data_IF_522391998144
#
_entry.id   IF_522391998144
#
_cell.length_a   1.000
_cell.length_b   1.000
_cell.length_c   1.000
_cell.angle_alpha   90.00
_cell.angle_beta   90.00
_cell.angle_gamma   90.00
#
_symmetry.space_group_name_H-M   'P 1'
#
loop_
_entity.id
_entity.type
_entity.pdbx_description
1 polymer ?
#
# COMPACT_ATOMS: atom_id res chain seq x y z
N UNK A 1 19.93 22.81 -0.94
CA UNK A 1 20.30 22.09 -2.52
C UNK A 1 21.15 22.37 -3.59
N UNK A 2 21.65 21.20 -3.44
CA UNK A 2 22.61 21.12 -4.87
C UNK A 2 21.97 20.25 -5.56
N UNK A 3 21.49 21.07 -6.84
CA UNK A 3 20.96 20.47 -7.85
C UNK A 3 21.28 19.22 -8.42
N UNK A 4 20.51 18.16 -8.08
CA UNK A 4 20.65 17.07 -8.55
C UNK A 4 20.68 15.49 -7.99
N UNK A 5 20.69 16.02 -6.15
CA UNK A 5 20.48 15.21 -5.55
C UNK A 5 19.20 15.37 -4.31
N UNK A 6 17.97 15.19 -4.69
CA UNK A 6 16.91 15.70 -4.30
C UNK A 6 16.33 15.05 -2.52
N UNK A 7 17.05 13.72 -3.10
CA UNK A 7 17.09 12.61 -1.96
C UNK A 7 17.65 12.36 -1.07
N UNK A 8 17.77 12.30 0.44
CA UNK A 8 18.91 11.98 0.99
C UNK A 8 19.43 10.46 0.82
N UNK A 9 21.09 10.70 0.63
CA UNK A 9 21.76 8.95 0.54
C UNK A 9 21.80 8.29 1.69
N UNK A 10 21.70 8.43 2.50
CA UNK A 10 21.58 7.69 4.03
C UNK A 10 20.21 7.69 5.12
N UNK A 11 19.05 7.52 4.08
CA UNK A 11 17.88 7.19 5.13
C UNK A 11 17.54 6.05 4.61
N UNK A 12 17.50 5.31 5.67
CA UNK A 12 17.08 3.70 6.33
C UNK A 12 15.20 4.05 6.29
N UNK A 13 14.51 2.50 5.86
CA UNK A 13 13.27 2.31 6.07
C UNK A 13 12.45 2.33 7.63
N UNK A 14 12.08 3.16 7.51
CA UNK A 14 10.91 3.38 8.69
C UNK A 14 9.63 2.13 9.05
N UNK A 15 8.33 2.43 8.54
CA UNK A 15 7.44 1.60 8.52
C UNK A 15 7.25 0.52 7.94
N UNK A 16 8.29 0.63 6.62
CA UNK A 16 8.62 -0.04 5.69
C UNK A 16 10.02 -1.38 6.19
N UNK A 17 10.69 -1.03 7.26
CA UNK A 17 11.77 -1.54 7.49
C UNK A 17 11.94 -3.43 7.79
N UNK A 18 12.33 -4.11 6.94
CA UNK A 18 12.38 -5.86 6.83
C UNK A 18 13.06 -6.06 8.02
N UNK A 19 12.84 -7.35 8.54
CA UNK A 19 13.62 -8.22 9.40
C UNK A 19 14.78 -8.37 8.92
N UNK A 20 15.19 -8.49 8.02
CA UNK A 20 16.91 -8.14 6.87
C UNK A 20 16.58 -7.77 5.65
N UNK A 21 17.54 -6.81 5.12
CA UNK A 21 17.77 -6.33 4.27
C UNK A 21 17.22 -6.65 2.79
N UNK A 22 16.90 -8.11 2.89
CA UNK A 22 15.96 -8.81 1.61
C UNK A 22 14.56 -8.86 1.60
N UNK A 23 14.24 -8.13 2.84
CA UNK A 23 12.31 -8.21 2.86
C UNK A 23 12.09 -6.76 2.79
N UNK A 24 10.44 -6.61 2.74
CA UNK A 24 9.97 -5.73 2.41
C UNK A 24 11.17 -4.23 1.71
N UNK A 25 11.23 -3.05 2.57
CA UNK A 25 11.53 -2.03 1.71
C UNK A 25 11.29 -1.75 0.91
N UNK A 26 11.28 -1.08 0.03
CA UNK A 26 11.05 -0.41 -1.77
C UNK A 26 9.78 -0.70 -1.75
N UNK A 27 9.75 -2.46 -1.93
CA UNK A 27 8.10 -2.84 -2.33
C UNK A 27 7.06 -2.68 -1.71
N UNK A 28 7.29 -2.18 0.08
CA UNK A 28 6.36 -1.95 0.81
C UNK A 28 6.12 -0.54 0.45
N UNK A 29 7.44 0.30 0.40
CA UNK A 29 7.13 1.87 -0.07
C UNK A 29 6.15 2.18 -0.76
N UNK A 30 6.59 1.64 -1.97
CA UNK A 30 5.71 1.49 -3.21
C UNK A 30 4.26 1.27 -3.25
N UNK A 31 4.05 0.10 -2.19
CA UNK A 31 2.13 -0.46 -2.19
C UNK A 31 1.82 0.68 -1.20
N UNK A 32 2.39 1.28 -0.16
CA UNK A 32 2.34 2.42 0.47
C UNK A 32 1.85 3.76 -0.20
N UNK A 33 2.61 3.72 -1.37
CA UNK A 33 2.34 5.39 -1.90
C UNK A 33 1.61 4.60 -3.06
N UNK A 34 0.94 3.62 -3.84
CA UNK A 34 -0.02 3.68 -4.77
C UNK A 34 -1.26 3.63 -3.96
N UNK A 35 -1.65 2.92 -3.00
CA UNK A 35 -2.78 3.08 -1.60
C UNK A 35 -3.17 4.91 -1.45
N UNK A 36 -1.87 5.28 -0.72
CA UNK A 36 -1.90 6.74 -0.91
C UNK A 36 -2.02 7.64 -1.97
N UNK A 37 -1.94 7.52 -3.19
CA UNK A 37 -2.51 8.10 -3.96
C UNK A 37 -4.16 7.85 -4.84
N UNK A 38 -4.46 6.13 -4.52
CA UNK A 38 -5.54 6.20 -4.86
C UNK A 38 -6.71 6.77 -4.26
N UNK A 39 -6.49 7.03 -2.68
CA UNK A 39 -7.08 7.52 -1.34
C UNK A 39 -7.05 9.39 -2.11
N UNK A 40 -5.70 9.98 -1.95
CA UNK A 40 -5.82 11.38 -2.58
C UNK A 40 -6.48 11.79 -3.73
N UNK A 41 -6.69 11.14 -4.66
CA UNK A 41 -7.06 11.22 -5.79
C UNK A 41 -8.69 11.19 -5.31
N UNK A 42 -9.11 10.23 -5.03
CA UNK A 42 -10.51 10.30 -4.61
C UNK A 42 -11.02 11.54 -3.54
N UNK A 43 -10.26 12.05 -2.63
CA UNK A 43 -10.38 12.57 -1.87
C UNK A 43 -10.33 14.35 -2.17
N UNK A 44 -9.07 14.59 -3.31
CA UNK A 44 -9.50 15.53 -4.00
C UNK A 44 -10.50 15.80 -4.76
N UNK A 45 -11.57 14.82 -5.29
CA UNK A 45 -12.62 14.93 -6.06
C UNK A 45 -13.64 14.94 -5.42
N UNK A 46 -13.69 14.60 -3.96
CA UNK A 46 -14.94 15.10 -3.19
C UNK A 46 -16.28 15.53 -3.61
N UNK A 47 -15.77 16.59 -3.56
CA UNK A 47 -16.68 17.99 -4.50
C UNK A 47 -17.48 17.85 -5.47
N UNK A 48 -16.28 16.46 -6.19
CA UNK A 48 -17.11 16.86 -7.82
C UNK A 48 -17.31 15.15 -8.03
N UNK A 49 -17.07 14.30 -7.34
CA UNK A 49 -17.31 12.96 -7.62
C UNK A 49 -17.94 12.48 -9.16
N UNK A 50 -19.16 12.89 -9.55
CA UNK A 50 -19.86 12.70 -10.73
C UNK A 50 -18.55 12.77 -11.84
N UNK A 51 -17.83 13.38 -11.94
CA UNK A 51 -16.82 13.82 -12.98
C UNK A 51 -15.37 12.84 -12.71
N UNK A 52 -15.25 12.39 -11.62
CA UNK A 52 -14.06 11.27 -11.42
C UNK A 52 -13.91 10.35 -12.29
N UNK A 53 -12.85 10.19 -12.53
CA UNK A 53 -12.69 9.01 -13.38
C UNK A 53 -11.81 7.82 -12.72
N UNK A 54 -12.83 7.60 -12.03
CA UNK A 54 -11.56 6.33 -10.83
C UNK A 54 -10.59 5.02 -11.28
N UNK A 55 -10.85 5.04 -13.20
CA UNK A 55 -9.86 4.26 -13.48
C UNK A 55 -8.73 4.98 -14.21
N UNK A 56 -8.74 5.95 -14.31
CA UNK A 56 -7.38 6.55 -14.74
C UNK A 56 -6.36 6.64 -13.04
N UNK A 57 -6.48 6.56 -12.30
CA UNK A 57 -5.00 6.55 -11.31
C UNK A 57 -4.63 4.78 -11.46
N UNK A 58 -5.47 4.26 -11.43
CA UNK A 58 -5.13 2.46 -11.48
C UNK A 58 -4.52 1.92 -13.01
N UNK A 59 -4.68 2.58 -13.71
CA UNK A 59 -4.44 2.40 -15.04
C UNK A 59 -3.24 3.13 -14.80
N UNK A 60 -2.70 4.20 -14.74
CA UNK A 60 -1.21 5.01 -14.26
C UNK A 60 -0.69 3.76 -13.23
N UNK A 61 -0.87 3.51 -12.63
CA UNK A 61 0.10 2.42 -11.59
C UNK A 61 0.06 0.96 -12.28
N UNK A 62 -1.21 0.54 -13.18
CA UNK A 62 -0.37 -0.48 -14.00
C UNK A 62 1.02 -0.26 -14.81
N UNK A 63 0.42 0.99 -15.45
CA UNK A 63 1.28 1.11 -16.41
C UNK A 63 2.97 1.70 -16.46
N UNK A 64 2.39 2.12 -15.05
CA UNK A 64 4.19 2.51 -14.36
C UNK A 64 4.53 1.33 -13.78
N UNK A 65 4.06 0.13 -13.34
CA UNK A 65 4.32 -1.06 -13.16
C UNK A 65 4.86 -1.98 -14.06
N UNK A 66 4.38 -1.93 -15.08
CA UNK A 66 4.63 -2.72 -16.67
C UNK A 66 5.84 -1.91 -17.28
N UNK A 67 6.18 -1.34 -17.08
CA UNK A 67 7.20 -0.13 -17.09
C UNK A 67 8.39 0.10 -16.51
N UNK A 68 8.23 -0.04 -15.35
CA UNK A 68 9.56 0.63 -14.58
C UNK A 68 9.76 -0.76 -13.19
N UNK A 69 9.08 -1.31 -12.91
CA UNK A 69 8.77 -1.54 -11.76
C UNK A 69 10.12 -3.08 -12.30
N UNK A 70 10.92 -3.21 -10.85
CA UNK A 70 12.16 -3.81 -11.62
C UNK A 70 12.23 -5.21 -11.02
N UNK A 71 10.99 -6.20 -10.65
CA UNK A 71 10.82 -6.98 -10.14
C UNK A 71 10.16 -8.08 -11.24
N UNK A 72 11.15 -8.68 -12.51
CA UNK A 72 9.72 -9.05 -13.76
C UNK A 72 8.67 -10.20 -12.97
N UNK A 73 9.31 -10.74 -12.48
CA UNK A 73 8.36 -11.91 -11.95
C UNK A 73 6.88 -11.38 -11.02
N UNK A 74 7.34 -10.80 -10.43
CA UNK A 74 6.41 -9.80 -9.81
C UNK A 74 5.24 -8.85 -10.51
N UNK A 75 5.93 -8.24 -11.36
CA UNK A 75 5.27 -7.47 -12.86
C UNK A 75 4.10 -8.42 -12.96
N UNK A 76 5.13 -9.32 -13.45
CA UNK A 76 3.83 -10.17 -14.67
C UNK A 76 2.87 -10.61 -14.15
N UNK A 77 2.86 -10.71 -12.59
CA UNK A 77 1.83 -11.62 -11.96
C UNK A 77 0.65 -10.10 -11.28
N UNK A 78 1.52 -9.47 -11.49
CA UNK A 78 0.38 -7.97 -10.96
C UNK A 78 -0.09 -7.50 -12.32
N UNK A 79 0.14 -7.31 -13.77
CA UNK A 79 -0.17 -7.35 -15.45
C UNK A 79 -1.06 -8.63 -15.39
N UNK A 80 -1.09 -9.74 -14.97
CA UNK A 80 -1.82 -10.86 -15.17
C UNK A 80 -3.53 -10.47 -14.56
N UNK A 81 -2.98 -10.37 -12.98
CA UNK A 81 -4.05 -9.92 -12.28
C UNK A 81 -5.02 -9.15 -12.38
N UNK A 82 -4.56 -7.27 -12.84
CA UNK A 82 -5.17 -6.53 -13.17
C UNK A 82 -5.69 -6.41 -14.51
N UNK A 83 -5.14 -7.38 -15.52
CA UNK A 83 -6.19 -7.32 -16.94
C UNK A 83 -6.56 -8.67 -17.42
N UNK A 84 -6.68 -9.88 -16.35
CA UNK A 84 -7.21 -10.99 -16.76
C UNK A 84 -7.83 -11.72 -15.41
N UNK A 85 -6.81 -11.97 -14.27
CA UNK A 85 -7.89 -12.63 -13.07
C UNK A 85 -8.92 -11.89 -12.17
N UNK A 86 -8.21 -10.94 -12.26
CA UNK A 86 -8.98 -9.55 -11.63
C UNK A 86 -9.12 -8.06 -12.42
N UNK A 87 -9.96 -7.35 -13.53
CA UNK A 87 -9.06 -6.66 -14.83
C UNK A 87 -9.92 -5.22 -13.87
N UNK A 88 -8.75 -4.36 -13.92
CA UNK A 88 -9.75 -2.99 -13.46
C UNK A 88 -10.65 -2.41 -14.09
N UNK A 89 -10.71 -2.80 -15.28
CA UNK A 89 -12.14 -2.10 -16.22
C UNK A 89 -13.37 -2.81 -15.78
N UNK A 90 -13.42 -3.83 -15.14
CA UNK A 90 -14.61 -4.84 -14.79
C UNK A 90 -14.89 -5.02 -13.42
N UNK A 91 -14.03 -4.23 -12.25
CA UNK A 91 -14.09 -4.08 -11.15
C UNK A 91 -14.38 -2.84 -10.42
N UNK A 92 -14.38 -1.70 -11.57
CA UNK A 92 -14.00 -0.56 -10.61
C UNK A 92 -15.52 0.74 -11.98
N UNK A 93 -16.35 0.89 -10.68
CA UNK A 93 -17.73 1.47 -11.14
C UNK A 93 -17.56 2.63 -10.76
N UNK A 94 -17.73 2.46 -8.96
CA UNK A 94 -18.04 3.74 -8.28
C UNK A 94 -16.74 4.51 -8.11
N UNK A 95 -16.74 5.84 -7.58
CA UNK A 95 -15.65 6.76 -7.00
C UNK A 95 -14.84 6.42 -6.04
N UNK A 96 -15.50 5.53 -5.18
CA UNK A 96 -14.43 4.64 -3.99
C UNK A 96 -13.77 3.45 -4.77
N UNK A 97 -14.14 2.97 -5.99
CA UNK A 97 -13.76 1.52 -6.21
C UNK A 97 -12.37 1.77 -6.36
N UNK A 98 -11.48 3.33 -6.70
CA UNK A 98 -10.09 3.63 -7.09
C UNK A 98 -9.17 3.37 -6.06
N UNK A 99 -9.60 3.24 -5.05
CA UNK A 99 -8.61 2.66 -3.71
C UNK A 99 -9.66 1.40 -3.25
N UNK A 100 -10.38 0.84 -3.14
CA UNK A 100 -11.20 -0.11 -2.72
C UNK A 100 -10.45 -1.33 -3.51
N UNK A 101 -10.48 -1.19 -4.85
CA UNK A 101 -9.71 -2.14 -6.02
C UNK A 101 -8.50 -2.63 -5.70
N UNK A 102 -7.54 -1.21 -5.94
CA UNK A 102 -6.15 -1.77 -5.21
C UNK A 102 -6.14 -2.58 -4.05
N UNK A 103 -6.98 -2.34 -2.93
CA UNK A 103 -7.45 -2.77 -1.64
C UNK A 103 -7.58 -4.33 -1.57
N UNK A 104 -8.46 -4.60 -3.03
CA UNK A 104 -9.11 -6.10 -2.52
C UNK A 104 -7.45 -6.75 -3.47
N UNK A 105 -7.03 -6.24 -4.92
CA UNK A 105 -5.76 -6.69 -5.50
C UNK A 105 -4.50 -6.79 -4.49
N UNK A 106 -4.23 -6.10 -3.13
CA UNK A 106 -3.24 -5.84 -2.71
C UNK A 106 -3.57 -7.49 -1.55
N UNK A 107 -4.99 -7.54 -0.93
CA UNK A 107 -4.99 -8.90 -0.96
C UNK A 107 -5.02 -9.77 -0.79
N UNK A 108 -5.32 -9.84 -2.46
CA UNK A 108 -5.40 -11.33 -3.47
C UNK A 108 -3.74 -11.71 -3.58
N UNK A 109 -2.67 -10.36 -3.41
CA UNK A 109 -1.25 -10.69 -3.22
C UNK A 109 -0.89 -11.14 -2.03
N UNK A 110 -1.55 -11.06 -1.24
CA UNK A 110 -1.29 -10.87 0.42
C UNK A 110 -1.38 -12.98 0.52
N UNK A 111 -2.49 -13.27 0.02
CA UNK A 111 -2.71 -14.43 0.41
C UNK A 111 -1.98 -15.40 -0.64
N UNK A 112 -1.47 -15.16 -1.71
CA UNK A 112 -0.90 -16.10 -2.43
C UNK A 112 0.59 -15.76 -1.88
N UNK A 113 1.22 -14.76 -1.25
CA UNK A 113 2.89 -14.88 -0.91
C UNK A 113 2.42 -15.62 0.97
N UNK A 114 1.77 -15.69 1.45
CA UNK A 114 1.66 -16.25 3.02
C UNK A 114 2.06 -17.58 3.22
N UNK A 115 3.37 -17.87 3.94
CA UNK A 115 3.43 -18.92 3.79
C UNK A 115 5.13 -18.90 2.65
N UNK A 116 5.36 -17.67 1.58
CA UNK A 116 5.97 -18.31 0.68
C UNK A 116 7.72 -18.22 1.77
N UNK A 117 9.11 -18.18 0.53
CA UNK A 117 10.10 -17.86 1.80
C UNK A 117 10.41 -16.32 0.86
N UNK A 118 9.87 -15.47 0.33
CA UNK A 118 9.84 -13.99 0.25
C UNK A 118 8.57 -13.55 1.11
N UNK A 119 8.51 -14.18 2.29
CA UNK A 119 7.65 -13.66 3.20
C UNK A 119 8.90 -13.34 4.24
N UNK A 120 8.32 -11.93 5.47
CA UNK A 120 9.27 -11.78 6.22
C UNK A 120 8.27 -12.58 7.09
N UNK A 121 9.48 -13.41 7.77
CA UNK A 121 8.76 -13.63 9.11
C UNK A 121 8.69 -12.89 10.46
N UNK A 122 8.79 -11.89 10.43
CA UNK A 122 8.59 -10.82 11.67
C UNK A 122 6.83 -9.81 11.28
N UNK A 123 6.91 -9.89 9.75
CA UNK A 123 5.94 -9.21 9.23
C UNK A 123 5.28 -10.23 8.05
N UNK A 124 4.61 -11.44 9.10
CA UNK A 124 3.56 -12.27 8.07
C UNK A 124 2.56 -11.64 7.49
N UNK A 125 1.98 -12.15 5.79
CA UNK A 125 1.27 -12.08 5.01
C UNK A 125 -0.33 -12.19 5.63
N UNK A 126 -0.90 -10.98 5.74
CA UNK A 126 -2.53 -11.91 6.34
C UNK A 126 -3.79 -10.93 5.64
N UNK A 127 -4.67 -10.86 5.62
CA UNK A 127 -5.55 -9.78 4.69
C UNK A 127 -5.70 -8.71 5.80
N UNK A 128 -5.22 -7.60 5.20
CA UNK A 128 -5.16 -6.42 5.45
C UNK A 128 -6.91 -5.66 5.21
N UNK A 129 -6.99 -4.46 6.34
CA UNK A 129 -6.35 -4.73 7.85
C UNK A 129 -6.63 -6.12 8.70
N UNK A 130 -5.80 -5.89 9.81
CA UNK A 130 -5.66 -6.82 10.60
C UNK A 130 -6.52 -6.72 11.72
N UNK A 131 -7.07 -7.85 12.41
CA UNK A 131 -8.20 -8.00 13.75
C UNK A 131 -7.12 -6.57 14.62
N UNK A 132 -6.40 -6.11 14.78
CA UNK A 132 -5.71 -5.24 15.51
C UNK A 132 -5.51 -4.04 15.53
N UNK A 133 -5.48 -3.63 14.00
CA UNK A 133 -5.79 -2.66 13.37
C UNK A 133 -7.03 -2.14 13.15
N UNK A 134 -7.60 -2.82 12.97
CA UNK A 134 -9.54 -2.61 12.70
C UNK A 134 -10.30 -3.71 13.24
N UNK A 135 -10.92 -4.04 14.41
CA UNK A 135 -11.55 -5.32 15.25
C UNK A 135 -12.95 -5.10 14.40
N UNK A 136 -13.81 -4.14 13.71
CA UNK A 136 -14.93 -4.06 13.44
C UNK A 136 -14.83 -4.04 11.71
N UNK A 137 -13.74 -4.18 11.18
CA UNK A 137 -13.41 -4.16 9.80
C UNK A 137 -14.06 -5.77 9.20
N UNK A 138 -14.30 -6.58 9.88
CA UNK A 138 -14.34 -8.06 9.50
C UNK A 138 -15.37 -8.39 10.55
N UNK A 139 -16.65 -9.16 9.67
CA UNK A 139 -17.52 -9.99 10.37
C UNK A 139 -17.86 -11.59 9.46
N UNK A 140 -17.96 -12.61 10.25
CA UNK A 140 -17.85 -13.64 9.90
C UNK A 140 -16.80 -14.33 8.83
N UNK A 141 -15.41 -13.83 9.03
CA UNK A 141 -14.49 -13.82 8.21
C UNK A 141 -14.53 -13.20 6.94
N UNK A 142 -15.90 -12.33 6.65
CA UNK A 142 -15.56 -11.42 5.37
C UNK A 142 -14.88 -9.64 5.90
N UNK A 143 -14.48 -9.49 4.92
CA UNK A 143 -14.49 -7.85 5.22
C UNK A 143 -16.34 -6.84 5.16
N UNK A 144 -16.41 -6.27 6.05
CA UNK A 144 -17.54 -5.24 6.11
C UNK A 144 -17.16 -3.84 4.85
N UNK A 145 -17.94 -3.43 3.92
CA UNK A 145 -17.35 -2.90 2.79
C UNK A 145 -17.04 -1.49 3.56
N UNK A 146 -18.60 -0.98 4.45
CA UNK A 146 -18.41 0.19 4.55
C UNK A 146 -17.10 0.68 5.76
N UNK A 147 -17.26 -0.01 6.74
CA UNK A 147 -16.58 -0.09 8.01
C UNK A 147 -14.60 -0.05 7.12
N UNK A 148 -14.55 -0.91 6.07
CA UNK A 148 -13.25 -1.14 5.95
C UNK A 148 -12.94 0.29 5.01
N UNK A 149 -13.89 0.30 3.90
CA UNK A 149 -13.82 2.23 3.31
C UNK A 149 -13.56 3.41 4.50
N UNK A 150 -14.39 3.27 5.28
CA UNK A 150 -13.93 4.35 6.35
C UNK A 150 -12.28 4.12 7.16
N UNK A 151 -11.97 3.44 7.15
CA UNK A 151 -10.64 2.56 7.61
C UNK A 151 -9.35 2.73 6.36
N UNK A 152 -10.03 2.53 5.28
CA UNK A 152 -8.84 2.87 4.75
C UNK A 152 -8.78 4.08 4.29
N UNK A 153 -9.36 4.98 4.03
CA UNK A 153 -9.92 6.35 4.00
C UNK A 153 -8.97 7.27 4.71
N UNK A 154 -9.16 6.53 6.44
CA UNK A 154 -8.42 7.16 7.46
C UNK A 154 -7.37 7.09 7.76
N UNK A 155 -6.83 5.57 7.62
CA UNK A 155 -5.47 5.22 7.40
C UNK A 155 -4.52 5.59 6.58
N UNK A 156 -4.76 5.57 5.17
CA UNK A 156 -3.91 6.73 3.90
C UNK A 156 -3.66 8.44 4.38
N UNK A 157 -4.71 8.76 4.71
CA UNK A 157 -4.77 10.00 4.78
C UNK A 157 -4.05 10.90 6.42
N UNK A 158 -3.72 9.33 7.64
CA UNK A 158 -2.81 9.72 8.37
C UNK A 158 -1.58 9.26 8.76
N UNK A 159 -0.90 8.70 7.51
CA UNK A 159 0.34 7.92 7.66
C UNK A 159 1.50 9.20 8.12
N UNK A 160 2.40 8.74 9.37
CA UNK A 160 2.90 9.68 10.36
C UNK A 160 4.43 8.78 9.79
N UNK A 161 5.59 9.45 10.08
CA UNK A 161 6.43 8.88 10.42
C UNK A 161 6.47 7.64 12.14
N UNK A 162 7.24 6.87 12.13
CA UNK A 162 7.41 7.51 13.57
C UNK A 162 8.06 8.22 14.26
N UNK A 163 8.10 8.46 15.51
CA UNK A 163 8.30 9.01 16.57
C UNK A 163 9.07 8.87 16.81
N UNK A 164 10.53 8.56 16.54
CA UNK A 164 11.65 8.41 17.54
C UNK A 164 11.86 9.05 18.60
N UNK A 165 11.68 8.69 19.70
CA UNK A 165 12.26 9.61 20.69
C UNK A 165 13.23 8.82 20.86
N UNK A 166 14.29 9.99 20.38
CA UNK A 166 15.63 9.98 20.94
C UNK A 166 16.05 9.59 22.16
N UNK A 167 15.74 8.46 22.98
CA UNK A 167 16.33 8.02 24.15
C UNK A 167 18.03 8.40 24.18
N UNK A 168 18.15 9.95 24.55
CA UNK A 168 19.20 10.43 24.76
C UNK A 168 19.83 9.90 26.07
N UNK A 169 20.53 8.28 25.89
CA UNK A 169 21.36 7.81 27.16
C UNK A 169 22.49 8.77 27.24
N UNK A 170 22.22 9.77 28.15
CA UNK A 170 23.67 10.29 28.75
C UNK A 170 24.10 9.28 29.24
N UNK A 171 25.34 8.59 28.95
CA UNK A 171 26.07 8.05 29.66
C UNK A 171 27.16 9.50 29.83
N UNK A 172 26.82 9.49 31.53
CA UNK A 172 27.78 10.16 31.96
C UNK A 172 29.11 9.48 32.04
N UNK A 173 30.25 9.51 31.48
CA UNK A 173 31.20 9.32 31.61
C UNK A 173 31.96 10.17 33.27
N UNK A 174 32.46 9.56 34.15
CA UNK A 174 33.34 10.02 35.38
C UNK A 174 32.45 10.82 36.32
#
# INVERSE_FOLDING_TARGET
EAAGNPFAVNTDWDHCRGSSGQFRGYTCGLWITFHTLTVSAYKHAEDHLAEFKPLEPLQAIRSWVGSFFGCLHCRQHFLKMTTHTFPIETQVHAPEDVFLYLWRAHNIVNKRLQGRDTEDPQFPKVQFPAKFLCSNCTSNGSFKDDVSKAFLLSHYSNIKPSTIKTSTSSKFFK
#
